data_IF_901936303716
#
_entry.id   IF_901936303716
#
_cell.length_a   1.000
_cell.length_b   1.000
_cell.length_c   1.000
_cell.angle_alpha   90.00
_cell.angle_beta   90.00
_cell.angle_gamma   90.00
#
_symmetry.space_group_name_H-M   'P 1'
#
loop_
_entity.id
_entity.type
_entity.pdbx_description
1 polymer ?
#
# COMPACT_ATOMS: atom_id res chain seq x y z
N UNK A 1 -5.48 -7.06 -9.33
CA UNK A 1 -6.24 -6.30 -9.60
C UNK A 1 -5.51 -4.77 -9.84
N UNK A 2 -5.97 -4.05 -10.97
CA UNK A 2 -5.51 -3.24 -11.30
C UNK A 2 -5.00 -1.56 -10.01
N UNK A 3 -4.01 -0.96 -10.52
CA UNK A 3 -4.36 0.31 -9.75
C UNK A 3 -5.30 0.95 -9.84
N UNK A 4 -5.89 1.37 -10.88
CA UNK A 4 -6.95 1.96 -11.82
C UNK A 4 -8.49 1.72 -10.29
N UNK A 5 -8.59 0.03 -10.83
CA UNK A 5 -9.73 -0.55 -9.89
C UNK A 5 -10.11 0.12 -8.38
N UNK A 6 -8.62 -0.08 -7.87
CA UNK A 6 -8.68 0.19 -6.20
C UNK A 6 -9.05 1.84 -5.96
N UNK A 7 -8.39 2.73 -7.10
CA UNK A 7 -8.81 3.99 -7.18
C UNK A 7 -9.99 4.52 -7.04
N UNK A 8 -10.43 3.41 -8.11
CA UNK A 8 -12.25 3.85 -8.16
C UNK A 8 -12.92 3.59 -7.05
N UNK A 9 -12.57 2.46 -6.32
CA UNK A 9 -13.08 1.78 -4.84
C UNK A 9 -12.94 2.57 -3.90
N UNK A 10 -11.91 2.96 -3.62
CA UNK A 10 -11.41 4.15 -2.51
C UNK A 10 -12.20 5.56 -3.02
N UNK A 11 -12.18 5.93 -3.68
CA UNK A 11 -13.10 7.39 -4.09
C UNK A 11 -14.52 6.88 -3.80
N UNK A 12 -15.16 5.72 -4.57
CA UNK A 12 -16.43 5.57 -4.63
C UNK A 12 -17.06 5.27 -3.02
N UNK A 13 -16.04 4.84 -1.79
CA UNK A 13 -16.23 4.71 -0.57
C UNK A 13 -15.82 5.68 0.06
N UNK A 14 -15.43 7.29 -0.32
CA UNK A 14 -15.33 8.36 0.35
C UNK A 14 -13.64 8.20 1.04
N UNK A 15 -12.81 7.25 0.39
CA UNK A 15 -11.71 7.13 1.28
C UNK A 15 -10.78 8.00 0.71
N UNK A 16 -9.72 8.78 1.37
CA UNK A 16 -8.97 9.28 0.67
C UNK A 16 -7.85 8.49 0.27
N UNK A 17 -7.70 9.04 -1.65
CA UNK A 17 -6.21 8.23 -2.23
C UNK A 17 -5.10 8.49 -1.81
N UNK A 18 -4.12 8.33 -0.93
CA UNK A 18 -3.01 9.09 -0.93
C UNK A 18 -1.78 8.15 -1.43
N UNK A 19 -0.41 8.08 -2.01
CA UNK A 19 0.72 7.69 -2.64
C UNK A 19 0.71 6.55 -1.64
N UNK A 20 0.85 6.89 -0.21
CA UNK A 20 1.51 5.67 1.14
C UNK A 20 0.40 4.89 0.92
N UNK A 21 -0.89 5.12 1.25
CA UNK A 21 -2.13 3.90 0.90
C UNK A 21 -2.12 3.04 -0.12
N UNK A 22 -1.90 3.70 -1.10
CA UNK A 22 -1.61 2.62 -2.08
C UNK A 22 -0.51 2.07 -1.94
N UNK A 23 0.77 2.27 -1.66
CA UNK A 23 2.19 1.51 -1.86
C UNK A 23 1.90 0.46 -0.78
N UNK A 24 0.87 0.60 0.30
CA UNK A 24 0.94 -0.54 1.75
C UNK A 24 -0.10 -1.45 1.06
N UNK A 25 -0.99 -0.44 0.31
CA UNK A 25 -1.88 -2.33 -0.48
C UNK A 25 -1.60 -2.67 -1.51
N UNK A 26 -0.55 -2.39 -2.48
CA UNK A 26 0.34 -2.94 -3.31
C UNK A 26 1.14 -3.94 -2.80
N UNK A 27 1.74 -3.48 -1.76
CA UNK A 27 2.50 -4.53 -0.96
C UNK A 27 2.14 -5.60 -0.46
N UNK A 28 0.81 -5.60 0.42
CA UNK A 28 -0.34 -6.61 0.90
C UNK A 28 -0.77 -7.56 -0.14
N UNK A 29 -0.61 -6.78 -1.56
CA UNK A 29 -1.07 -7.89 -2.36
C UNK A 29 0.24 -8.60 -3.50
N UNK A 30 1.70 -7.53 -3.10
CA UNK A 30 2.33 -8.74 -3.27
C UNK A 30 3.21 -9.68 -2.59
N UNK A 31 3.06 -9.47 -1.48
CA UNK A 31 3.63 -10.18 -0.77
C UNK A 31 2.27 -12.11 -0.69
N UNK A 32 1.34 -11.63 -0.79
CA UNK A 32 0.13 -12.92 -1.33
C UNK A 32 0.57 -13.81 0.11
N UNK A 33 0.73 -12.90 1.29
CA UNK A 33 0.40 -13.86 2.49
C UNK A 33 -0.19 -12.93 3.55
N UNK A 34 -0.29 -13.19 5.22
CA UNK A 34 -0.72 -12.32 5.49
C UNK A 34 0.51 -11.59 6.78
N UNK A 35 0.82 -10.76 6.21
CA UNK A 35 1.75 -10.35 6.51
C UNK A 35 1.98 -9.04 8.01
N UNK A 36 3.08 -9.60 8.98
CA UNK A 36 2.93 -8.36 10.00
C UNK A 36 3.35 -6.99 9.29
N UNK A 37 3.15 -6.09 10.17
CA UNK A 37 3.27 -4.46 9.99
C UNK A 37 4.60 -4.35 9.28
N UNK A 38 5.15 -4.82 10.48
CA UNK A 38 7.27 -5.02 10.49
C UNK A 38 7.45 -5.85 9.11
N UNK A 39 6.89 -6.47 8.60
CA UNK A 39 7.26 -6.96 7.15
C UNK A 39 7.36 -6.27 5.89
N UNK A 40 6.01 -5.46 6.07
CA UNK A 40 5.26 -4.70 5.00
C UNK A 40 6.15 -3.22 4.87
N UNK A 41 6.97 -2.86 6.02
CA UNK A 41 8.11 -1.74 6.29
C UNK A 41 9.21 -2.07 5.76
N UNK A 42 9.53 -3.50 6.07
CA UNK A 42 10.93 -3.72 5.95
C UNK A 42 10.83 -4.01 3.92
N UNK A 43 9.90 -4.62 3.85
CA UNK A 43 9.49 -4.55 2.42
C UNK A 43 9.39 -3.17 1.39
N UNK A 44 8.95 -2.69 1.99
CA UNK A 44 8.84 -1.19 1.86
C UNK A 44 9.85 -0.20 1.95
N UNK A 45 10.56 -0.03 2.43
CA UNK A 45 11.66 0.82 2.44
C UNK A 45 13.18 -0.59 1.42
N UNK A 46 12.90 -1.30 1.76
CA UNK A 46 13.80 -2.10 0.28
C UNK A 46 13.28 -2.08 -1.23
N UNK A 47 12.15 -1.76 -1.35
CA UNK A 47 11.36 -1.49 -2.57
C UNK A 47 11.18 0.05 -3.05
N UNK A 48 10.84 0.84 -2.12
CA UNK A 48 10.43 2.27 -1.90
C UNK A 48 11.18 2.98 -0.86
N UNK A 49 12.69 3.49 -1.46
CA UNK A 49 13.10 4.42 0.17
C UNK A 49 12.36 5.22 0.26
N UNK A 50 12.09 6.03 -0.70
CA UNK A 50 11.46 7.51 -0.63
C UNK A 50 10.01 7.64 0.20
N UNK A 51 9.17 6.33 0.56
CA UNK A 51 8.14 6.48 0.91
C UNK A 51 8.59 6.43 2.45
N UNK A 52 8.27 8.27 3.04
CA UNK A 52 7.80 8.04 4.61
C UNK A 52 6.70 7.31 5.47
N UNK A 53 7.25 6.39 5.87
CA UNK A 53 6.07 5.94 6.94
C UNK A 53 6.47 6.48 8.25
N UNK A 54 5.21 7.13 8.75
CA UNK A 54 4.65 7.30 10.27
C UNK A 54 4.99 6.26 11.02
N UNK A 55 5.99 6.59 12.33
CA UNK A 55 5.85 5.25 12.79
C UNK A 55 5.81 5.49 14.04
#
# INVERSE_FOLDING_TARGET
MSTEILHEKLKHSGLKVTPQRITIYETVLKLKNHPTTEKIIEYIKKNNPNILLMR
#
